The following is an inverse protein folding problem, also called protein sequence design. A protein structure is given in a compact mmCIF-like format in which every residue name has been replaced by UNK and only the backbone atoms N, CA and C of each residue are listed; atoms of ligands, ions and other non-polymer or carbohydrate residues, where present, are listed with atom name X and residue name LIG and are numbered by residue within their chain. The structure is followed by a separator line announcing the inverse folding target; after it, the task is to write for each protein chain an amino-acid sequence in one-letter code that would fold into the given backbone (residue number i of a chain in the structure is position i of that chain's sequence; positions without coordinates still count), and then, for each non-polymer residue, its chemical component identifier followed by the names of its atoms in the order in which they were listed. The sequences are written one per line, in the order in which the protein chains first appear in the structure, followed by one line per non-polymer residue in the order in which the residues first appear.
data_IF_734764343753
#
_entry.id   IF_734764343753
#
_cell.length_a   1.000
_cell.length_b   1.000
_cell.length_c   1.000
_cell.angle_alpha   90.00
_cell.angle_beta   90.00
_cell.angle_gamma   90.00
#
_symmetry.space_group_name_H-M   'P 1'
#
loop_
_entity.id
_entity.type
_entity.pdbx_description
1 polymer ?
#
# COMPACT_ATOMS: atom_id res chain seq x y z
N UNK A 1 -21.44 -6.37 33.19
CA UNK A 1 -20.96 -7.71 32.87
C UNK A 1 -20.01 -7.96 31.82
N UNK A 2 -18.41 -7.87 32.39
CA UNK A 2 -17.28 -8.39 31.74
C UNK A 2 -17.53 -9.73 30.66
N UNK A 3 -18.37 -9.63 29.61
CA UNK A 3 -18.16 -10.13 28.82
C UNK A 3 -16.61 -11.43 28.50
N UNK A 4 -17.37 -12.73 28.85
CA UNK A 4 -15.69 -13.22 28.72
C UNK A 4 -15.05 -13.60 27.26
N UNK A 5 -14.16 -13.09 26.95
CA UNK A 5 -13.30 -12.93 25.89
C UNK A 5 -13.43 -14.85 25.40
N UNK A 6 -13.06 -14.67 23.60
CA UNK A 6 -13.02 -15.93 22.93
C UNK A 6 -11.98 -17.15 23.34
N UNK A 7 -11.87 -17.94 23.33
CA UNK A 7 -11.17 -19.00 22.97
C UNK A 7 -10.00 -18.69 22.04
N UNK A 8 -8.81 -19.15 22.12
CA UNK A 8 -7.70 -18.74 20.91
C UNK A 8 -8.31 -19.29 19.57
N UNK A 9 -8.70 -20.63 19.64
CA UNK A 9 -9.20 -21.32 18.65
C UNK A 9 -10.60 -21.01 18.21
N UNK A 10 -11.09 -20.30 18.49
CA UNK A 10 -12.47 -19.69 18.92
C UNK A 10 -12.23 -18.13 17.65
N UNK A 11 -10.99 -17.68 18.17
CA UNK A 11 -10.57 -16.47 17.45
C UNK A 11 -9.92 -16.84 15.80
N UNK A 12 -8.94 -17.68 15.78
CA UNK A 12 -8.20 -18.07 14.47
C UNK A 12 -8.95 -18.32 13.27
N UNK A 13 -10.18 -18.88 13.05
CA UNK A 13 -11.43 -18.62 12.23
C UNK A 13 -12.22 -17.06 11.99
N UNK A 14 -11.90 -16.32 12.71
CA UNK A 14 -12.66 -15.04 12.29
C UNK A 14 -11.75 -14.33 11.88
N UNK A 15 -10.06 -14.31 11.95
CA UNK A 15 -9.08 -13.79 11.50
C UNK A 15 -8.60 -14.23 10.38
N UNK A 16 -8.93 -15.47 9.87
CA UNK A 16 -8.87 -15.90 8.32
C UNK A 16 -9.83 -15.69 7.47
N UNK A 17 -11.31 -15.55 8.06
CA UNK A 17 -12.44 -14.97 7.70
C UNK A 17 -12.39 -13.66 7.08
N UNK A 18 -11.67 -12.96 7.88
CA UNK A 18 -11.27 -11.88 7.65
C UNK A 18 -10.42 -11.23 6.66
N UNK A 19 -9.04 -12.33 6.85
CA UNK A 19 -8.07 -12.23 5.61
C UNK A 19 -8.68 -12.80 4.14
N UNK A 20 -9.51 -13.27 4.29
CA UNK A 20 -10.19 -13.95 3.18
C UNK A 20 -11.10 -12.85 2.39
N UNK A 21 -11.81 -12.42 3.19
CA UNK A 21 -13.53 -10.78 2.56
C UNK A 21 -12.62 -9.96 2.57
N UNK A 22 -11.38 -9.99 3.11
CA UNK A 22 -10.75 -8.18 3.68
C UNK A 22 -11.07 -7.41 1.72
N UNK A 23 -11.87 -7.72 1.33
CA UNK A 23 -11.46 -6.63 -0.03
C UNK A 23 -12.34 -5.11 0.28
N UNK A 24 -11.91 -4.28 -0.73
CA UNK A 24 -12.74 -3.04 -0.57
C UNK A 24 -11.43 -2.19 0.19
N UNK A 25 -10.11 -2.14 -0.04
CA UNK A 25 -9.09 -1.22 0.40
C UNK A 25 -9.20 -1.28 2.29
N UNK A 26 -8.44 -0.24 2.46
CA UNK A 26 -8.36 0.27 3.88
C UNK A 26 -9.71 0.13 4.75
N UNK A 27 -10.40 1.15 4.10
CA UNK A 27 -11.82 1.17 4.46
C UNK A 27 -12.57 -0.21 4.69
N UNK A 28 -12.90 -0.96 3.92
CA UNK A 28 -13.24 -2.30 3.86
C UNK A 28 -12.98 -3.76 4.77
N UNK A 29 -11.67 -3.25 5.05
CA UNK A 29 -11.42 -4.20 5.88
C UNK A 29 -11.10 -3.74 7.16
N UNK A 30 -11.58 -2.06 7.78
CA UNK A 30 -11.28 -1.76 8.89
C UNK A 30 -12.57 -1.81 8.67
N UNK A 31 -13.79 -1.99 8.32
CA UNK A 31 -15.17 -1.89 8.28
C UNK A 31 -15.72 -3.89 8.44
N UNK A 32 -15.06 -4.54 8.10
CA UNK A 32 -15.02 -5.67 8.15
C UNK A 32 -14.03 -6.04 9.37
N UNK A 33 -13.53 -5.26 9.96
CA UNK A 33 -12.49 -6.00 11.96
C UNK A 33 -13.77 -5.54 12.33
N UNK A 34 -14.43 -4.36 12.23
CA UNK A 34 -15.37 -3.61 13.23
C UNK A 34 -16.67 -4.41 13.40
N UNK A 35 -17.40 -5.12 11.92
CA UNK A 35 -18.57 -5.70 12.25
C UNK A 35 -17.77 -7.05 12.77
N UNK A 36 -16.95 -7.72 12.86
CA UNK A 36 -16.61 -9.19 13.01
C UNK A 36 -16.32 -9.22 14.71
N UNK A 37 -15.89 -8.17 15.01
CA UNK A 37 -15.14 -8.16 16.31
C UNK A 37 -15.81 -7.09 17.41
N UNK A 38 -16.31 -5.68 17.02
CA UNK A 38 -17.41 -5.26 17.69
C UNK A 38 -18.50 -5.69 17.43
N UNK A 39 -19.33 -5.64 16.36
CA UNK A 39 -21.05 -5.57 16.18
C UNK A 39 -21.18 -7.41 16.42
N UNK A 40 -20.68 -7.96 15.48
CA UNK A 40 -20.97 -9.47 15.54
C UNK A 40 -21.16 -10.20 17.01
N UNK A 41 -19.85 -9.89 17.44
CA UNK A 41 -19.31 -10.65 18.81
C UNK A 41 -19.19 -9.56 20.08
N UNK A 42 -19.39 -8.71 19.92
CA UNK A 42 -18.89 -7.64 21.15
C UNK A 42 -18.19 -8.25 21.79
N UNK A 43 -16.63 -8.66 21.13
CA UNK A 43 -15.28 -8.96 22.20
C UNK A 43 -14.09 -7.90 22.50
N UNK A 44 -14.26 -6.65 21.69
CA UNK A 44 -14.06 -4.95 21.47
C UNK A 44 -15.10 -4.20 21.32
N UNK A 45 -14.81 -2.93 22.41
CA UNK A 45 -15.90 -2.15 22.13
C UNK A 45 -15.84 -1.11 21.38
N UNK A 46 -16.83 -0.68 20.87
CA UNK A 46 -16.31 0.91 19.86
C UNK A 46 -15.03 1.63 20.24
N UNK A 47 -15.42 2.01 22.27
CA UNK A 47 -14.32 3.08 22.05
C UNK A 47 -12.73 2.76 22.15
N UNK A 48 -12.85 1.03 22.24
CA UNK A 48 -11.32 1.05 22.28
C UNK A 48 -11.20 0.11 20.54
N UNK A 49 -11.85 0.35 19.77
CA UNK A 49 -11.42 -0.09 18.78
C UNK A 49 -11.45 0.99 18.09
N UNK A 50 -12.21 2.44 18.29
CA UNK A 50 -11.54 3.66 17.97
C UNK A 50 -10.15 4.21 18.50
N UNK A 51 -10.35 3.80 19.60
CA UNK A 51 -8.68 4.18 19.50
C UNK A 51 -7.44 3.46 19.63
N UNK A 52 -7.82 1.81 19.39
CA UNK A 52 -6.83 1.41 18.23
C UNK A 52 -6.50 1.84 17.15
N UNK A 53 -7.71 2.14 16.49
CA UNK A 53 -7.77 2.54 15.10
C UNK A 53 -7.08 4.31 15.04
N UNK A 54 -7.15 4.89 15.60
CA UNK A 54 -6.22 6.08 15.56
C UNK A 54 -4.27 6.15 16.16
N UNK A 55 -4.46 4.57 16.87
CA UNK A 55 -3.00 4.72 17.32
C UNK A 55 -2.74 4.05 15.44
N UNK A 56 -2.82 2.92 15.38
CA UNK A 56 -2.51 2.04 14.25
C UNK A 56 -2.75 3.59 12.72
N UNK A 57 -3.36 4.74 12.90
CA UNK A 57 -3.32 5.80 12.09
C UNK A 57 -1.63 6.16 12.19
N UNK A 58 -1.64 6.13 13.44
CA UNK A 58 0.00 7.02 13.45
C UNK A 58 0.96 6.37 13.39
N UNK A 59 1.12 4.92 13.08
CA UNK A 59 2.10 3.98 13.31
C UNK A 59 2.44 3.67 11.31
N UNK A 60 3.73 3.61 10.65
CA UNK A 60 4.00 2.96 9.78
C UNK A 60 3.54 1.91 9.35
N UNK A 61 2.89 1.79 8.01
CA UNK A 61 2.41 0.72 7.23
C UNK A 61 1.12 0.47 7.18
N UNK A 62 0.54 -1.01 7.02
CA UNK A 62 -0.65 -1.06 6.29
C UNK A 62 -1.49 -1.02 7.82
N UNK A 63 -2.47 0.09 7.37
CA UNK A 63 -3.46 0.00 8.84
C UNK A 63 -4.03 -1.17 9.14
N UNK A 64 -5.07 -1.34 8.54
CA UNK A 64 -6.00 -2.71 8.57
C UNK A 64 -5.01 -3.81 9.42
N UNK A 65 -4.24 -4.44 8.88
CA UNK A 65 -3.73 -5.59 9.53
C UNK A 65 -2.77 -5.23 10.84
N UNK A 66 -2.35 -3.87 11.02
CA UNK A 66 -2.19 -3.49 12.20
C UNK A 66 -2.79 -3.19 13.14
N UNK A 67 -4.23 -2.79 12.95
CA UNK A 67 -5.72 -3.29 13.32
C UNK A 67 -5.97 -4.64 13.99
N UNK A 68 -5.70 -5.16 13.11
CA UNK A 68 -5.83 -6.72 13.11
C UNK A 68 -5.22 -7.60 14.09
N UNK A 69 -3.58 -7.39 14.02
CA UNK A 69 -2.79 -7.53 14.98
C UNK A 69 -2.90 -7.08 16.55
N UNK A 70 -3.21 -5.71 16.76
CA UNK A 70 -3.46 -5.18 18.04
C UNK A 70 -4.57 -5.66 18.25
N UNK A 71 -6.00 -5.98 17.56
CA UNK A 71 -7.20 -6.62 18.06
C UNK A 71 -7.04 -7.85 18.59
N UNK A 72 -5.58 -8.51 17.77
CA UNK A 72 -5.72 -10.09 18.27
C UNK A 72 -4.23 -10.43 19.60
N UNK A 73 -3.49 -8.77 19.69
CA UNK A 73 -3.04 -8.98 20.56
C UNK A 73 -3.34 -8.54 22.06
N UNK A 74 -4.41 -7.72 21.92
CA UNK A 74 -5.41 -7.71 22.76
C UNK A 74 -6.48 -8.85 23.39
N UNK A 75 -6.73 -9.79 22.71
CA UNK A 75 -7.65 -10.95 23.16
C UNK A 75 -6.63 -11.90 23.36
N UNK A 76 -5.58 -12.02 22.79
CA UNK A 76 -4.88 -13.59 23.57
C UNK A 76 -3.28 -13.19 23.51
N UNK A 77 -2.63 -12.02 23.92
CA UNK A 77 -1.63 -11.63 24.04
C UNK A 77 -0.30 -11.37 22.53
N UNK A 78 0.90 -12.09 22.56
CA UNK A 78 1.82 -11.65 21.44
C UNK A 78 0.95 -13.34 20.21
N UNK A 79 0.85 -14.26 20.61
CA UNK A 79 0.28 -15.13 19.92
C UNK A 79 -1.26 -14.44 19.40
N UNK A 80 -1.88 -13.82 20.00
CA UNK A 80 -2.99 -13.57 19.37
C UNK A 80 -2.66 -12.80 17.81
N UNK A 81 -1.91 -11.86 18.22
CA UNK A 81 -1.13 -10.72 17.49
C UNK A 81 -0.54 -11.71 16.47
N UNK A 82 0.55 -12.21 16.27
CA UNK A 82 0.87 -13.25 15.73
C UNK A 82 -0.52 -13.10 14.32
N UNK A 83 -1.33 -14.67 15.18
CA UNK A 83 -2.14 -15.19 14.33
C UNK A 83 -3.16 -14.51 13.33
N UNK A 84 -3.78 -13.47 14.30
CA UNK A 84 -4.32 -12.20 13.38
C UNK A 84 -3.76 -11.57 12.77
N UNK A 85 -2.60 -11.12 12.99
CA UNK A 85 -2.04 -10.16 11.54
C UNK A 85 -1.62 -10.96 10.73
N UNK A 86 -1.26 -12.25 10.30
CA UNK A 86 -0.55 -13.10 9.42
C UNK A 86 -1.49 -13.72 8.99
N UNK A 87 -3.30 -14.43 9.76
CA UNK A 87 -3.94 -14.98 8.82
C UNK A 87 -4.57 -13.90 8.28
N UNK A 88 -4.55 -12.77 8.76
CA UNK A 88 -5.32 -11.66 7.60
C UNK A 88 -4.17 -11.38 6.64
N UNK A 89 -3.09 -11.81 6.49
CA UNK A 89 -2.27 -11.59 5.13
C UNK A 89 -2.29 -12.86 4.19
N UNK A 90 -2.07 -14.19 4.69
CA UNK A 90 -1.94 -14.76 3.72
C UNK A 90 -2.70 -15.23 2.80
N UNK A 91 -3.88 -15.25 3.32
CA UNK A 91 -4.53 -15.72 2.17
C UNK A 91 -4.65 -14.64 0.69
N UNK A 92 -4.44 -13.89 0.86
CA UNK A 92 -4.04 -11.96 0.13
C UNK A 92 -3.05 -12.72 -0.69
N UNK A 93 -1.51 -12.74 0.26
CA UNK A 93 -0.27 -13.29 -0.55
C UNK A 93 -0.06 -14.92 -0.96
N UNK A 94 -1.12 -15.79 -0.90
CA UNK A 94 -1.25 -16.93 -1.68
C UNK A 94 -1.95 -16.39 -2.76
N UNK A 95 -3.15 -15.47 -3.02
CA UNK A 95 -3.67 -15.10 -4.44
C UNK A 95 -2.82 -13.93 -5.59
N UNK A 96 -2.21 -13.15 -4.52
CA UNK A 96 -0.87 -12.30 -5.34
C UNK A 96 0.36 -13.11 -6.21
N UNK A 97 0.67 -14.25 -4.94
CA UNK A 97 1.52 -15.70 -4.94
C UNK A 97 1.28 -15.91 -7.24
N UNK A 98 0.24 -16.00 -6.73
CA UNK A 98 -0.31 -17.16 -7.84
C UNK A 98 -0.91 -15.85 -8.86
N UNK A 99 -1.60 -15.21 -8.69
CA UNK A 99 -1.86 -14.32 -9.81
C UNK A 99 -0.17 -14.04 -10.70
N UNK A 100 0.59 -13.46 -9.54
CA UNK A 100 1.96 -13.01 -10.28
C UNK A 100 2.43 -14.61 -11.02
N UNK A 101 2.47 -15.43 -10.71
CA UNK A 101 2.98 -16.68 -11.52
C UNK A 101 2.08 -17.32 -12.88
N UNK A 102 1.09 -17.13 -12.66
CA UNK A 102 -0.10 -16.58 -14.13
C UNK A 102 0.31 -15.83 -14.93
N UNK A 103 0.51 -14.62 -14.08
CA UNK A 103 0.91 -13.57 -14.92
C UNK A 103 2.85 -13.90 -15.68
N UNK A 104 3.42 -14.07 -15.32
CA UNK A 104 4.40 -14.68 -15.79
C UNK A 104 4.56 -15.74 -17.16
N UNK A 105 3.57 -16.26 -16.74
CA UNK A 105 3.55 -17.43 -17.71
C UNK A 105 2.42 -17.49 -18.82
N UNK A 106 1.53 -16.69 -18.44
CA UNK A 106 -0.06 -16.61 -19.29
C UNK A 106 -0.29 -14.80 -19.81
N UNK A 107 0.70 -14.29 -18.60
CA UNK A 107 0.72 -12.79 -19.59
C UNK A 107 0.34 -11.96 -21.13
N UNK A 108 1.32 -12.72 -22.07
CA UNK A 108 1.12 -12.80 -23.46
C UNK A 108 0.24 -14.03 -24.34
N UNK A 109 -0.69 -14.22 -23.45
CA UNK A 109 -1.72 -14.57 -24.38
C UNK A 109 -2.80 -13.92 -24.82
N UNK A 110 -3.37 -13.84 -25.79
CA UNK A 110 -4.25 -13.18 -26.62
C UNK A 110 -5.52 -12.45 -26.10
N UNK A 111 -5.71 -13.38 -24.71
CA UNK A 111 -6.58 -12.83 -23.94
C UNK A 111 -5.75 -12.03 -22.70
N UNK A 112 -4.73 -12.07 -22.20
CA UNK A 112 -3.98 -11.32 -21.23
C UNK A 112 -4.40 -9.68 -21.20
N UNK A 113 -4.22 -9.51 -22.84
CA UNK A 113 -3.86 -8.31 -23.24
C UNK A 113 -5.13 -6.93 -22.62
N UNK A 114 -6.62 -7.66 -23.54
CA UNK A 114 -7.47 -7.38 -23.20
C UNK A 114 -8.26 -7.30 -21.78
N UNK A 115 -7.68 -8.43 -20.87
CA UNK A 115 -8.42 -8.62 -19.70
C UNK A 115 -7.40 -7.49 -18.98
N UNK A 116 -6.14 -7.27 -18.76
CA UNK A 116 -5.27 -6.64 -18.50
C UNK A 116 -5.56 -4.73 -18.69
N UNK A 117 -6.14 -4.56 -20.08
CA UNK A 117 -6.28 -3.51 -20.08
C UNK A 117 -7.75 -2.43 -19.34
N UNK A 118 -8.38 -3.79 -19.36
CA UNK A 118 -10.02 -2.93 -18.24
C UNK A 118 -9.35 -3.05 -17.19
N UNK A 119 -8.48 -3.95 -16.46
CA UNK A 119 -7.98 -4.13 -15.21
C UNK A 119 -7.32 -2.09 -15.10
N UNK A 120 -6.48 -1.91 -15.95
CA UNK A 120 -5.81 -0.91 -15.83
C UNK A 120 -6.27 0.41 -15.73
N UNK A 121 -7.83 0.12 -16.97
CA UNK A 121 -8.82 1.36 -16.91
C UNK A 121 -9.27 1.36 -15.20
N UNK A 122 -9.84 0.31 -14.66
CA UNK A 122 -10.08 0.55 -13.12
C UNK A 122 -9.70 0.89 -12.34
N UNK A 123 -7.86 0.40 -12.33
CA UNK A 123 -7.41 0.47 -11.35
C UNK A 123 -7.10 2.99 -11.28
N UNK A 124 -6.79 3.12 -12.58
CA UNK A 124 -6.86 4.32 -12.63
C UNK A 124 -7.86 5.02 -11.81
N UNK A 125 -9.62 4.53 -12.26
CA UNK A 125 -10.47 5.28 -11.38
C UNK A 125 -9.91 4.93 -9.97
N UNK A 126 -9.33 3.93 -9.28
CA UNK A 126 -9.16 3.99 -8.52
C UNK A 126 -8.46 4.58 -7.72
N UNK A 127 -7.36 4.73 -8.39
CA UNK A 127 -6.29 5.48 -7.54
C UNK A 127 -6.54 7.42 -7.96
N UNK A 128 -7.75 7.60 -8.74
CA UNK A 128 -8.28 8.73 -8.79
C UNK A 128 -9.78 9.07 -7.03
N UNK A 129 -9.94 8.15 -7.11
CA UNK A 129 -10.73 8.11 -5.79
C UNK A 129 -10.12 8.34 -4.63
N UNK A 130 -9.03 7.14 -4.50
CA UNK A 130 -8.32 7.14 -3.24
C UNK A 130 -7.24 8.31 -2.87
N UNK A 131 -6.73 9.07 -4.46
CA UNK A 131 -6.66 10.86 -4.09
C UNK A 131 -7.32 11.88 -3.68
N UNK A 132 -8.61 11.52 -4.07
CA UNK A 132 -9.35 12.36 -3.70
C UNK A 132 -9.88 12.20 -2.35
N UNK A 133 -10.24 11.09 -1.59
CA UNK A 133 -10.69 10.46 -0.43
C UNK A 133 -9.38 10.77 0.59
N UNK A 134 -8.39 10.64 0.21
CA UNK A 134 -7.41 11.08 1.14
C UNK A 134 -6.81 12.53 1.20
N UNK A 135 -6.32 12.99 -0.22
CA UNK A 135 -6.28 14.69 0.35
C UNK A 135 -8.23 15.36 0.59
N UNK A 136 -9.40 15.10 0.50
CA UNK A 136 -10.04 15.22 1.62
C UNK A 136 -9.53 15.40 2.84
N UNK A 137 -9.59 13.94 3.51
CA UNK A 137 -8.51 13.87 4.78
C UNK A 137 -7.50 14.32 5.29
N UNK A 138 -6.92 14.78 4.27
CA UNK A 138 -5.58 15.25 4.86
C UNK A 138 -5.40 16.55 4.46
N UNK A 139 -5.32 16.83 3.52
CA UNK A 139 -5.58 18.39 3.44
C UNK A 139 -6.77 19.61 3.80
N UNK A 140 -6.42 20.27 4.99
CA UNK A 140 -7.27 20.46 6.27
C UNK A 140 -7.26 22.17 6.18
N UNK A 141 -5.68 22.62 5.48
CA UNK A 141 -5.55 24.13 5.68
C UNK A 141 -4.62 24.44 4.54
N UNK A 142 -4.61 26.15 4.22
CA UNK A 142 -3.64 26.81 3.32
C UNK A 142 -2.34 25.72 3.03
N UNK A 143 -1.31 25.47 4.43
CA UNK A 143 0.10 25.04 3.93
C UNK A 143 -0.24 23.44 3.80
N UNK A 144 -1.13 22.72 4.16
CA UNK A 144 -0.81 21.43 4.08
C UNK A 144 -1.42 21.34 2.75
N UNK A 145 -1.82 22.03 1.60
CA UNK A 145 -2.27 22.26 0.33
C UNK A 145 -1.39 22.81 -0.75
N UNK A 146 -0.80 23.64 0.13
CA UNK A 146 0.24 23.76 -0.86
C UNK A 146 2.05 23.00 -0.15
N UNK A 147 1.81 22.03 0.62
CA UNK A 147 2.34 20.81 1.07
C UNK A 147 2.45 20.08 -0.08
N UNK A 148 1.38 19.67 -0.31
CA UNK A 148 0.29 18.82 -1.65
C UNK A 148 1.13 19.07 -2.79
N UNK A 149 0.69 20.62 -2.88
CA UNK A 149 0.79 20.94 -4.40
C UNK A 149 2.31 20.73 -5.10
N UNK A 150 3.13 21.30 -3.59
CA UNK A 150 4.65 21.39 -3.84
C UNK A 150 5.42 20.04 -4.03
N UNK A 151 4.56 18.64 -3.06
CA UNK A 151 4.98 17.75 -3.12
C UNK A 151 4.81 16.63 -4.76
N UNK A 152 3.80 17.41 -5.63
CA UNK A 152 2.89 16.89 -6.94
C UNK A 152 4.08 17.87 -7.65
N UNK A 153 4.17 18.93 -7.89
CA UNK A 153 5.22 19.35 -8.94
C UNK A 153 6.96 19.06 -8.79
N UNK A 154 7.53 18.98 -7.34
CA UNK A 154 8.87 18.36 -6.91
C UNK A 154 8.25 16.97 -8.14
N UNK A 155 7.67 16.22 -7.66
CA UNK A 155 7.87 14.73 -7.95
C UNK A 155 7.17 14.47 -9.47
N UNK A 156 6.57 15.35 -9.77
CA UNK A 156 5.94 15.34 -11.07
C UNK A 156 7.42 16.05 -12.34
N UNK A 157 7.51 17.29 -12.14
CA UNK A 157 8.48 18.05 -12.93
C UNK A 157 10.09 18.04 -12.76
N UNK A 158 10.65 17.58 -11.72
CA UNK A 158 12.22 17.53 -10.96
C UNK A 158 12.38 15.71 -11.28
N UNK A 159 13.93 15.54 -10.73
CA UNK A 159 14.58 14.39 -10.70
C UNK A 159 14.76 14.17 -9.21
N UNK A 160 13.97 15.24 -8.10
CA UNK A 160 14.57 15.11 -6.70
C UNK A 160 13.50 13.59 -6.54
N UNK A 161 14.36 12.76 -5.51
CA UNK A 161 14.03 11.31 -5.13
C UNK A 161 13.11 11.66 -4.20
N UNK A 162 11.57 11.15 -4.01
CA UNK A 162 10.61 11.51 -2.90
C UNK A 162 11.05 11.27 -1.49
N UNK A 163 12.00 10.73 -1.31
CA UNK A 163 12.17 10.79 0.08
C UNK A 163 12.97 11.68 0.84
N UNK A 164 13.09 12.66 0.24
CA UNK A 164 13.53 14.23 0.28
C UNK A 164 12.41 15.10 0.42
N UNK A 165 11.64 14.45 -0.05
CA UNK A 165 10.18 15.59 -0.54
C UNK A 165 9.81 15.18 0.90
N UNK A 166 9.28 14.25 0.91
CA UNK A 166 8.94 13.26 2.37
C UNK A 166 8.95 14.12 3.70
N UNK A 167 10.77 14.42 3.48
CA UNK A 167 11.30 14.68 4.71
C UNK A 167 11.11 16.12 5.02
N UNK A 168 11.48 16.86 3.53
CA UNK A 168 11.05 18.22 3.72
C UNK A 168 10.04 18.76 4.26
N UNK A 169 8.83 18.31 3.73
CA UNK A 169 7.38 18.04 4.33
C UNK A 169 7.61 17.91 5.57
N UNK A 170 7.54 16.74 6.38
CA UNK A 170 7.87 16.38 7.76
C UNK A 170 8.60 17.71 8.01
N UNK A 171 9.93 18.24 8.10
CA UNK A 171 10.89 19.83 8.56
C UNK A 171 9.97 20.77 8.62
N UNK A 172 9.03 21.00 7.15
CA UNK A 172 7.98 21.81 7.35
C UNK A 172 7.07 21.89 8.69
N UNK A 173 6.24 20.82 8.37
CA UNK A 173 5.54 20.38 9.32
C UNK A 173 5.98 20.64 11.11
N UNK A 174 7.34 20.17 10.70
CA UNK A 174 8.14 20.18 12.50
C UNK A 174 8.18 21.53 13.22
N UNK A 175 8.84 22.63 11.93
CA UNK A 175 9.03 24.18 12.04
C UNK A 175 7.75 24.95 12.59
N UNK A 176 6.45 24.53 12.32
CA UNK A 176 5.14 24.94 12.02
C UNK A 176 4.49 23.98 13.23
N UNK A 177 5.25 23.48 14.04
CA UNK A 177 4.59 22.80 15.21
C UNK A 177 4.81 23.81 16.09
N UNK A 178 3.26 24.16 16.89
CA UNK A 178 3.37 24.87 18.08
C UNK A 178 4.42 24.42 19.67
N UNK A 179 4.66 24.91 20.43
CA UNK A 179 5.33 24.62 21.62
C UNK A 179 4.73 23.95 22.14
N UNK A 180 3.41 24.44 22.85
CA UNK A 180 2.18 23.93 23.77
C UNK A 180 1.92 22.39 23.69
N UNK A 181 1.51 21.71 24.60
CA UNK A 181 0.94 20.28 24.81
C UNK A 181 -0.10 20.38 24.24
N UNK A 182 -0.70 19.19 23.27
CA UNK A 182 -2.07 19.13 22.99
C UNK A 182 -2.88 18.46 24.19
N UNK A 183 -3.94 19.09 24.06
CA UNK A 183 -4.72 18.21 25.23
C UNK A 183 -5.47 17.24 24.44
N UNK A 184 -4.93 15.98 25.06
CA UNK A 184 -5.62 14.96 24.78
C UNK A 184 -5.85 13.79 25.79
N UNK A 185 -7.23 13.17 25.93
CA UNK A 185 -7.81 12.33 26.68
C UNK A 185 -7.04 11.72 27.01
N UNK A 186 -6.85 11.99 28.91
CA UNK A 186 -5.30 10.03 29.38
C UNK A 186 -6.43 8.92 28.73
N UNK A 187 -5.66 8.01 27.65
CA UNK A 187 -5.68 6.78 27.65
C UNK A 187 -4.99 5.93 28.43
N UNK A 188 -5.14 4.81 28.90
CA UNK A 188 -4.11 3.88 29.68
C UNK A 188 -3.02 3.63 29.41
N UNK A 189 -1.82 3.37 29.92
CA UNK A 189 -0.50 2.90 29.76
C UNK A 189 -0.77 1.50 29.12
N UNK A 190 -0.45 1.26 27.78
CA UNK A 190 -1.00 0.10 27.42
C UNK A 190 0.72 -0.57 27.42
N UNK A 191 0.80 -1.25 28.36
CA UNK A 191 1.76 -2.10 29.01
C UNK A 191 2.80 -2.80 27.88
N UNK A 192 3.61 -2.65 27.12
CA UNK A 192 4.24 -3.19 25.98
C UNK A 192 5.04 -3.87 25.88
N UNK A 193 5.67 -4.94 25.24
CA UNK A 193 6.96 -5.73 25.30
C UNK A 193 8.01 -4.61 25.36
N UNK A 194 8.75 -4.73 27.03
CA UNK A 194 10.36 -4.48 27.05
C UNK A 194 11.30 -4.38 26.06
N UNK A 195 12.49 -3.72 25.96
CA UNK A 195 13.55 -4.08 25.20
C UNK A 195 13.52 -5.14 24.22
N UNK A 196 13.71 -5.93 24.95
CA UNK A 196 13.88 -7.17 24.53
C UNK A 196 12.87 -7.45 23.05
N UNK A 197 11.33 -7.50 23.07
CA UNK A 197 10.37 -8.04 22.56
C UNK A 197 10.85 -6.69 20.98
N UNK A 198 11.19 -5.54 21.48
CA UNK A 198 11.32 -4.80 20.32
C UNK A 198 12.75 -5.25 19.49
N UNK A 199 14.15 -5.82 20.29
CA UNK A 199 14.66 -6.02 19.51
C UNK A 199 14.60 -7.46 18.64
N UNK A 200 13.94 -8.58 19.28
CA UNK A 200 13.50 -9.72 18.66
C UNK A 200 12.68 -9.01 17.54
N UNK A 201 11.52 -8.75 17.42
CA UNK A 201 10.49 -8.09 16.36
C UNK A 201 11.79 -7.39 15.19
N UNK A 202 12.85 -6.54 15.20
CA UNK A 202 14.03 -6.09 14.45
C UNK A 202 14.60 -7.04 14.08
N UNK A 203 15.39 -7.62 14.68
CA UNK A 203 16.01 -8.86 14.59
C UNK A 203 15.22 -9.86 13.52
N UNK A 204 13.91 -9.99 13.84
CA UNK A 204 12.95 -11.11 12.64
C UNK A 204 13.04 -10.20 11.40
N UNK A 205 12.73 -8.69 11.65
CA UNK A 205 12.54 -8.09 10.32
C UNK A 205 13.66 -7.99 9.53
N UNK A 206 14.89 -7.55 10.25
CA UNK A 206 16.27 -7.35 10.10
C UNK A 206 17.32 -8.26 8.85
N UNK A 207 16.55 -9.54 10.09
CA UNK A 207 17.60 -10.90 9.09
C UNK A 207 17.32 -11.22 7.86
N UNK A 208 16.19 -11.68 7.39
CA UNK A 208 16.39 -11.90 5.66
C UNK A 208 16.74 -10.90 4.87
N UNK A 209 16.92 -9.68 4.96
CA UNK A 209 17.60 -8.91 4.37
C UNK A 209 19.39 -8.70 4.44
N UNK A 210 19.89 -9.17 6.03
CA UNK A 210 20.94 -9.14 6.50
C UNK A 210 21.58 -10.54 5.56
N UNK A 211 21.16 -11.65 5.89
CA UNK A 211 20.91 -13.05 4.98
C UNK A 211 21.14 -12.68 3.92
N UNK A 212 20.37 -12.17 3.13
CA UNK A 212 20.21 -12.10 1.53
C UNK A 212 21.77 -11.03 1.39
N UNK A 213 22.40 -10.05 1.44
CA UNK A 213 23.69 -9.42 1.20
C UNK A 213 24.53 -10.46 1.82
N UNK A 214 24.34 -10.98 3.36
CA UNK A 214 25.64 -11.92 3.41
C UNK A 214 26.16 -12.73 2.57
N UNK A 215 24.37 -14.00 1.86
CA UNK A 215 24.58 -14.47 0.41
C UNK A 215 25.32 -14.09 -0.69
N UNK A 216 24.57 -13.18 -0.91
CA UNK A 216 24.98 -12.29 -2.62
C UNK A 216 24.92 -11.17 -2.56
N UNK A 217 25.63 -10.34 -1.77
CA UNK A 217 25.64 -8.87 -1.88
C UNK A 217 25.52 -8.38 -3.58
N UNK A 218 24.62 -7.43 -3.48
CA UNK A 218 24.25 -6.88 -4.62
C UNK A 218 23.46 -7.25 -5.52
N UNK A 219 22.88 -8.68 -5.11
CA UNK A 219 21.64 -9.13 -5.61
C UNK A 219 20.62 -8.42 -5.81
N UNK A 220 19.25 -9.22 -6.44
CA UNK A 220 18.42 -8.37 -6.79
C UNK A 220 17.33 -8.62 -5.49
N UNK A 221 17.64 -9.58 -4.84
CA UNK A 221 16.84 -10.45 -3.59
C UNK A 221 17.15 -8.83 -2.20
N UNK A 222 18.82 -8.87 -2.46
CA UNK A 222 19.15 -8.01 -1.12
C UNK A 222 18.89 -6.55 -1.43
N UNK A 223 18.25 -6.20 -2.79
CA UNK A 223 17.82 -4.74 -3.29
C UNK A 223 16.04 -4.49 -2.49
N UNK A 224 15.56 -5.74 -3.12
CA UNK A 224 14.33 -5.22 -2.50
C UNK A 224 14.19 -5.61 -1.21
N UNK A 225 14.42 -6.08 -0.84
CA UNK A 225 14.51 -6.41 0.79
C UNK A 225 15.09 -5.04 1.15
N UNK A 226 15.90 -4.39 1.29
CA UNK A 226 16.55 -2.47 1.57
C UNK A 226 15.26 -2.35 1.35
N UNK A 227 14.75 -2.39 -0.09
CA UNK A 227 13.95 -1.01 -0.99
C UNK A 227 12.32 -1.42 -0.05
N UNK A 228 11.95 -2.51 -0.14
CA UNK A 228 10.67 -2.57 0.77
C UNK A 228 10.64 -2.50 2.12
N UNK A 229 11.88 -3.10 2.52
CA UNK A 229 11.99 -2.80 4.46
C UNK A 229 11.59 -0.97 4.31
N UNK A 230 12.63 -0.52 4.25
CA UNK A 230 12.62 1.29 3.71
C UNK A 230 11.36 1.92 3.49
N UNK A 231 10.72 1.07 2.52
CA UNK A 231 9.33 1.25 2.21
C UNK A 231 8.63 1.37 3.46
N UNK A 232 8.51 0.30 3.86
CA UNK A 232 7.46 0.08 4.96
C UNK A 232 7.69 0.66 6.16
N UNK A 233 9.01 1.10 6.37
CA UNK A 233 9.48 1.72 7.55
C UNK A 233 9.54 3.74 7.37
N UNK A 234 8.93 3.63 6.50
CA UNK A 234 8.43 5.39 6.41
C UNK A 234 7.46 5.30 5.60
N UNK A 235 6.53 4.27 5.29
CA UNK A 235 4.79 4.33 4.73
C UNK A 235 3.92 4.90 5.91
N UNK A 236 3.82 6.41 6.24
CA UNK A 236 3.23 7.34 7.06
C UNK A 236 1.74 7.67 5.82
N UNK A 237 0.58 7.43 6.10
CA UNK A 237 -0.04 7.97 5.03
C UNK A 237 -1.28 6.86 4.04
N UNK A 238 -0.60 5.44 4.73
CA UNK A 238 -2.04 4.40 3.72
C UNK A 238 -0.58 3.88 3.02
N UNK A 239 -1.45 2.45 2.23
CA UNK A 239 -0.90 2.00 1.16
C UNK A 239 -0.52 2.71 -0.04
N UNK A 240 -1.69 3.33 -0.68
CA UNK A 240 -1.37 4.41 -1.81
C UNK A 240 -0.32 5.33 -1.92
N UNK A 241 0.46 6.02 -0.88
CA UNK A 241 1.62 6.57 -0.99
C UNK A 241 2.85 5.63 -1.16
N UNK A 242 3.11 4.59 -0.68
CA UNK A 242 4.12 3.39 -0.67
C UNK A 242 4.21 2.93 -1.94
N UNK A 243 3.10 3.22 -2.68
CA UNK A 243 2.77 2.40 -3.71
C UNK A 243 3.21 3.62 -4.92
N UNK A 244 3.45 4.89 -4.93
CA UNK A 244 3.65 5.79 -5.71
C UNK A 244 5.55 5.83 -6.07
N UNK A 245 6.10 5.84 -4.50
CA UNK A 245 7.56 5.25 -4.19
C UNK A 245 7.43 3.94 -5.05
N UNK A 246 6.95 3.06 -4.66
CA UNK A 246 7.13 1.58 -5.79
C UNK A 246 6.85 1.57 -7.42
N UNK A 247 6.69 2.11 -7.34
CA UNK A 247 6.59 2.62 -9.08
C UNK A 247 7.85 2.98 -9.41
N UNK A 248 8.16 4.11 -8.73
CA UNK A 248 9.78 4.59 -8.86
C UNK A 248 10.85 4.08 -8.69
N UNK A 249 10.79 3.09 -7.50
CA UNK A 249 12.18 2.36 -7.26
C UNK A 249 11.98 0.73 -8.56
N UNK A 250 11.11 0.77 -8.94
CA UNK A 250 10.68 -0.14 -9.79
C UNK A 250 11.16 -0.16 -11.23
N UNK A 251 11.28 1.20 -11.52
CA UNK A 251 11.82 1.97 -12.83
C UNK A 251 12.70 2.01 -12.69
N UNK A 252 13.25 2.61 -11.31
CA UNK A 252 15.07 3.09 -11.32
C UNK A 252 15.70 2.02 -11.30
N UNK A 253 15.30 0.60 -11.10
CA UNK A 253 16.05 -0.40 -10.77
C UNK A 253 16.24 -1.33 -11.90
N UNK A 254 14.98 -1.03 -12.66
CA UNK A 254 14.25 -1.47 -13.99
C UNK A 254 13.79 -3.08 -13.39
N UNK A 255 13.12 -3.29 -12.35
CA UNK A 255 12.55 -4.60 -12.49
C UNK A 255 11.38 -4.68 -12.90
N UNK A 256 10.34 -3.56 -13.45
CA UNK A 256 9.33 -3.59 -13.78
C UNK A 256 9.19 -2.32 -14.55
N UNK A 257 8.05 -2.65 -15.94
CA UNK A 257 8.05 -1.41 -17.04
C UNK A 257 6.64 -0.63 -16.31
N UNK A 258 6.30 0.28 -16.77
CA UNK A 258 5.17 1.10 -16.64
C UNK A 258 3.75 0.43 -16.58
N UNK A 259 3.86 -0.64 -17.49
CA UNK A 259 2.54 -1.30 -18.16
C UNK A 259 3.14 -2.70 -16.61
N UNK A 260 4.09 -3.14 -16.62
CA UNK A 260 3.76 -4.16 -15.74
C UNK A 260 3.56 -3.58 -14.32
N UNK A 261 3.89 -2.55 -13.54
CA UNK A 261 3.38 -1.88 -12.59
C UNK A 261 1.86 -1.62 -12.62
N UNK A 262 1.16 -1.26 -13.46
CA UNK A 262 -0.33 -1.11 -13.88
C UNK A 262 -0.39 -2.53 -13.68
N UNK A 263 -0.56 -3.49 -14.47
CA UNK A 263 -0.75 -4.88 -14.39
C UNK A 263 -0.91 -5.41 -12.63
N UNK A 264 0.07 -4.89 -12.29
CA UNK A 264 0.27 -5.68 -10.69
C UNK A 264 -0.41 -5.18 -9.80
N UNK A 265 -0.88 -3.55 -10.05
CA UNK A 265 -1.57 -3.04 -9.24
C UNK A 265 -3.20 -3.23 -9.37
N UNK A 266 -3.42 -3.62 -10.65
CA UNK A 266 -4.16 -4.33 -11.07
C UNK A 266 -4.97 -5.03 -10.39
N UNK A 267 -3.86 -6.47 -10.57
CA UNK A 267 -3.88 -7.80 -9.88
C UNK A 267 -4.18 -7.50 -8.49
N UNK A 268 -3.45 -7.04 -7.83
CA UNK A 268 -3.39 -6.47 -6.42
C UNK A 268 -4.96 -6.08 -5.65
N UNK A 269 -5.39 -5.10 -6.57
CA UNK A 269 -6.99 -4.57 -6.21
C UNK A 269 -7.61 -5.76 -6.45
N UNK A 270 -7.34 -6.70 -6.80
CA UNK A 270 -8.54 -7.98 -7.28
C UNK A 270 -8.20 -9.20 -6.38
N UNK A 271 -7.42 -8.80 -5.12
CA UNK A 271 -7.11 -9.58 -4.38
C UNK A 271 -7.52 -9.69 -3.02
N UNK A 272 -8.07 -10.38 -1.98
CA UNK A 272 -8.31 -10.11 -0.82
C UNK A 272 -7.04 -9.70 -0.14
N UNK A 273 -7.26 -8.92 1.24
CA UNK A 273 -6.37 -8.10 1.73
C UNK A 273 -5.53 -6.91 1.50
N UNK A 274 -4.56 -6.47 2.35
CA UNK A 274 -3.89 -5.25 2.02
C UNK A 274 -3.42 -4.74 0.59
N UNK A 275 -4.08 -3.93 -0.11
CA UNK A 275 -2.99 -3.09 -1.44
C UNK A 275 -1.63 -3.02 -1.53
N UNK A 276 -1.27 -3.32 -0.67
CA UNK A 276 0.83 -3.18 -0.61
C UNK A 276 0.73 -4.72 -0.61
N UNK A 277 -0.23 -5.75 -1.29
CA UNK A 277 0.21 -6.71 -1.86
C UNK A 277 0.89 -6.45 -2.77
N UNK A 278 0.14 -5.31 -3.66
CA UNK A 278 1.44 -5.34 -4.94
C UNK A 278 2.39 -4.95 -5.15
N UNK A 279 3.32 -5.15 -4.09
CA UNK A 279 4.67 -5.04 -3.20
C UNK A 279 5.37 -6.57 -3.67
N UNK A 280 4.81 -7.86 -3.58
CA UNK A 280 4.76 -8.83 -3.94
C UNK A 280 4.99 -9.12 -5.45
N UNK A 281 3.89 -8.39 -5.85
CA UNK A 281 4.06 -8.38 -7.35
C UNK A 281 5.29 -8.28 -7.86
N UNK A 282 5.55 -7.02 -7.68
CA UNK A 282 6.59 -6.58 -7.95
C UNK A 282 7.93 -7.13 -7.33
N UNK A 283 8.17 -7.66 -6.52
CA UNK A 283 9.20 -8.70 -5.87
C UNK A 283 9.04 -9.69 -6.78
N UNK A 284 8.44 -10.57 -7.11
CA UNK A 284 7.73 -11.58 -8.10
C UNK A 284 8.90 -11.66 -8.99
N UNK A 285 7.74 -10.46 -9.78
CA UNK A 285 8.20 -10.35 -11.57
C UNK A 285 9.75 -9.58 -11.50
N UNK A 286 10.27 -8.70 -10.71
CA UNK A 286 11.20 -8.31 -10.76
C UNK A 286 12.26 -9.54 -10.61
N UNK A 287 12.24 -10.27 -9.70
CA UNK A 287 13.15 -10.72 -9.81
C UNK A 287 13.34 -12.21 -10.44
N UNK A 288 11.87 -13.43 -10.69
CA UNK A 288 11.76 -13.60 -12.16
C UNK A 288 12.70 -13.11 -13.10
N UNK A 289 12.58 -11.45 -14.12
CA UNK A 289 13.05 -11.04 -14.90
C UNK A 289 14.75 -11.32 -14.86
N UNK A 290 14.96 -10.77 -13.61
CA UNK A 290 16.57 -10.51 -13.06
C UNK A 290 17.44 -11.85 -13.01
N UNK A 291 16.83 -12.89 -13.05
CA UNK A 291 16.95 -13.71 -12.39
C UNK A 291 17.58 -14.89 -14.02
N UNK A 292 18.53 -15.52 -13.88
CA UNK A 292 18.85 -16.64 -14.92
C UNK A 292 17.96 -17.79 -14.81
N UNK A 293 17.67 -18.22 -16.19
CA UNK A 293 16.16 -19.09 -16.33
C UNK A 293 16.01 -20.40 -15.62
N UNK A 294 17.65 -20.72 -14.97
CA UNK A 294 17.39 -22.01 -14.25
C UNK A 294 16.75 -22.14 -12.53
N UNK A 295 17.02 -20.78 -12.57
CA UNK A 295 17.09 -20.23 -10.98
C UNK A 295 15.64 -19.63 -11.07
N UNK A 296 14.47 -19.00 -12.17
CA UNK A 296 13.73 -17.90 -11.90
C UNK A 296 12.73 -18.13 -11.31
N UNK A 297 12.01 -19.59 -11.36
CA UNK A 297 10.79 -19.19 -10.31
C UNK A 297 11.59 -19.52 -8.71
N UNK A 298 12.72 -19.74 -7.95
CA UNK A 298 12.68 -20.33 -7.04
C UNK A 298 12.92 -18.39 -6.46
N UNK A 299 13.94 -17.88 -7.34
CA UNK A 299 14.30 -16.44 -7.41
C UNK A 299 13.16 -15.13 -7.04
N UNK A 300 11.97 -15.67 -8.14
CA UNK A 300 10.56 -14.89 -8.17
C UNK A 300 9.62 -15.62 -6.94
N UNK A 301 9.58 -16.66 -6.65
CA UNK A 301 9.08 -16.85 -4.98
C UNK A 301 9.68 -16.40 -3.98
N UNK A 302 11.43 -16.20 -4.01
CA UNK A 302 12.05 -15.07 -3.40
C UNK A 302 11.51 -14.00 -2.65
N UNK A 303 11.61 -13.50 -4.10
CA UNK A 303 11.73 -11.89 -4.00
C UNK A 303 9.99 -11.59 -3.70
N UNK A 304 8.96 -12.34 -4.16
CA UNK A 304 7.68 -12.14 -3.61
C UNK A 304 7.40 -12.14 -2.09
N UNK A 305 7.89 -13.23 -1.53
CA UNK A 305 8.29 -13.53 -0.03
C UNK A 305 8.86 -12.82 0.84
N UNK A 306 10.29 -12.13 -0.06
CA UNK A 306 11.07 -10.52 0.84
C UNK A 306 10.21 -9.53 0.61
N UNK A 307 9.52 -9.41 -0.39
CA UNK A 307 8.42 -8.48 -0.44
C UNK A 307 7.44 -8.04 0.81
N UNK A 308 6.93 -9.59 1.20
CA UNK A 308 5.70 -9.58 2.10
C UNK A 308 5.86 -9.42 3.35
N UNK A 309 7.42 -9.85 3.53
CA UNK A 309 7.67 -10.36 4.68
C UNK A 309 8.53 -8.63 5.59
N UNK A 310 9.40 -7.89 4.38
CA UNK A 310 10.01 -6.84 5.03
C UNK A 310 9.15 -5.70 4.61
N UNK A 311 7.29 -5.72 4.21
CA UNK A 311 6.41 -5.50 4.29
C UNK A 311 5.75 -5.51 5.44
N UNK A 312 5.41 -6.35 6.05
CA UNK A 312 4.43 -6.82 7.24
C UNK A 312 5.19 -6.98 8.53
N UNK A 313 6.05 -7.50 8.05
CA UNK A 313 7.17 -7.39 9.52
C UNK A 313 7.46 -6.40 10.62
N UNK A 314 7.56 -5.27 10.05
CA UNK A 314 7.92 -3.71 10.92
C UNK A 314 6.54 -3.22 11.83
N UNK A 315 5.30 -4.12 11.20
CA UNK A 315 4.10 -4.06 11.83
C UNK A 315 4.33 -4.39 13.14
N UNK A 316 4.29 -5.65 13.37
CA UNK A 316 4.37 -6.31 14.81
C UNK A 316 5.85 -5.72 15.78
N UNK A 317 6.59 -5.16 15.31
CA UNK A 317 7.58 -4.09 16.10
C UNK A 317 6.94 -2.81 16.61
N UNK A 318 6.02 -2.20 15.39
CA UNK A 318 5.34 -1.06 16.09
C UNK A 318 4.38 -1.44 17.07
N UNK A 319 3.40 -2.43 16.56
CA UNK A 319 1.66 -2.91 17.58
C UNK A 319 3.06 -3.62 18.96
N UNK A 320 3.99 -4.75 18.97
CA UNK A 320 4.39 -5.04 20.35
C UNK A 320 5.48 -4.42 21.22
N UNK A 321 5.78 -2.96 20.46
CA UNK A 321 7.06 -2.26 21.32
C UNK A 321 6.76 -1.06 20.56
N UNK A 322 6.34 -0.57 20.38
CA UNK A 322 6.35 0.67 19.45
C UNK A 322 5.26 1.54 20.08
N UNK A 323 4.16 1.40 20.62
CA UNK A 323 3.18 2.10 21.20
C UNK A 323 2.83 3.09 21.76
N UNK A 324 3.81 2.51 23.41
CA UNK A 324 4.00 3.75 24.13
C UNK A 324 5.24 5.37 23.55
N UNK A 325 6.03 4.97 22.95
CA UNK A 325 6.87 5.71 22.43
C UNK A 325 5.95 6.86 21.24
N UNK A 326 5.25 6.04 19.83
CA UNK A 326 4.48 6.42 18.96
C UNK A 326 3.01 7.49 19.45
N UNK A 327 2.25 6.75 20.64
CA UNK A 327 1.20 8.15 21.70
C UNK A 327 2.11 9.24 22.00
N UNK A 328 3.04 9.31 22.41
CA UNK A 328 3.79 10.08 23.09
C UNK A 328 4.40 11.34 22.04
N UNK A 329 4.80 10.63 21.04
CA UNK A 329 5.33 11.71 19.94
C UNK A 329 3.94 12.30 18.98
N UNK A 330 3.08 11.77 18.58
CA UNK A 330 1.45 12.02 18.14
C UNK A 330 0.86 13.10 19.30
N UNK A 331 0.87 13.14 20.25
CA UNK A 331 0.53 14.19 21.40
C UNK A 331 1.41 15.60 21.37
N UNK A 332 2.38 15.58 21.03
CA UNK A 332 3.12 16.32 21.12
C UNK A 332 3.32 17.54 19.75
N UNK A 333 3.03 18.81 19.64
CA UNK A 333 2.27 19.54 18.30
C UNK A 333 3.28 19.46 17.06
N UNK A 334 4.97 18.89 17.28
CA UNK A 334 5.81 19.09 16.63
C UNK A 334 5.88 18.17 15.99
N UNK A 335 6.38 16.90 16.23
CA UNK A 335 6.00 15.64 15.49
C UNK A 335 4.65 15.50 14.93
N UNK A 336 3.06 15.63 15.69
CA UNK A 336 2.34 15.56 14.98
C UNK A 336 2.00 16.49 13.65
N UNK A 337 2.22 17.75 13.89
CA UNK A 337 1.69 18.59 12.71
C UNK A 337 3.26 18.29 11.53
N UNK A 338 4.34 17.82 11.96
CA UNK A 338 5.23 16.85 11.06
C UNK A 338 4.62 15.63 10.25
N UNK A 339 3.89 15.11 11.17
CA UNK A 339 3.06 13.79 10.26
C UNK A 339 1.96 14.00 9.64
N UNK A 340 1.64 15.00 10.30
CA UNK A 340 0.49 16.08 8.94
C UNK A 340 1.29 16.19 7.88
N UNK A 341 2.20 17.20 7.47
CA UNK A 341 2.39 17.68 6.16
C UNK A 341 3.25 16.33 5.62
N UNK A 342 3.60 15.16 6.40
CA UNK A 342 4.27 14.00 5.57
C UNK A 342 2.91 13.42 5.05
N UNK A 343 1.73 13.54 5.32
CA UNK A 343 0.09 12.92 4.95
C UNK A 343 0.10 13.97 3.95
N UNK A 344 0.04 14.91 3.91
CA UNK A 344 -0.15 15.83 3.03
C UNK A 344 0.41 16.00 1.37
N UNK A 345 1.92 16.00 1.63
CA UNK A 345 3.06 15.45 0.37
C UNK A 345 2.19 14.56 0.06
N UNK A 346 1.90 12.89 1.10
CA UNK A 346 1.60 11.68 0.21
C UNK A 346 0.73 12.03 -0.57
N UNK A 347 -0.09 12.92 -0.29
CA UNK A 347 -1.60 13.50 -1.23
C UNK A 347 -0.64 13.79 -3.15
N UNK A 348 0.01 14.76 -2.79
CA UNK A 348 0.81 15.71 -3.67
C UNK A 348 1.72 14.10 -4.67
N UNK A 349 2.32 13.33 -3.77
CA UNK A 349 2.72 11.53 -4.40
C UNK A 349 2.12 11.01 -5.19
N UNK A 350 0.59 11.13 -4.03
CA UNK A 350 -0.22 9.87 -5.01
C UNK A 350 -0.67 10.87 -6.40
N UNK A 351 -1.14 11.95 -6.55
CA UNK A 351 -1.56 13.07 -7.91
C UNK A 351 -0.33 12.35 -8.66
N UNK A 352 1.13 12.72 -8.55
CA UNK A 352 2.03 12.15 -9.61
C UNK A 352 1.88 11.03 -10.42
N UNK A 353 1.96 9.89 -9.52
CA UNK A 353 1.66 8.86 -10.01
C UNK A 353 -0.04 8.76 -10.70
N UNK A 354 -0.61 9.12 -10.17
CA UNK A 354 -2.12 9.14 -11.22
C UNK A 354 -1.97 9.70 -12.41
N UNK A 355 -1.05 10.96 -12.37
CA UNK A 355 -0.82 11.34 -13.29
C UNK A 355 -0.34 10.41 -14.70
N UNK A 356 1.37 9.60 -13.98
CA UNK A 356 2.16 9.09 -14.65
C UNK A 356 1.51 8.34 -15.13
N UNK A 357 0.43 7.28 -14.60
CA UNK A 357 -0.18 6.32 -14.94
C UNK A 357 -1.23 6.26 -16.25
N UNK A 358 -1.58 7.54 -15.76
CA UNK A 358 -3.15 8.01 -16.81
C UNK A 358 -2.23 8.11 -18.13
N UNK A 359 -1.31 8.92 -18.49
CA UNK A 359 -0.35 9.25 -19.43
C UNK A 359 0.46 7.42 -20.52
N UNK A 360 0.59 6.50 -19.13
CA UNK A 360 1.01 5.60 -19.63
C UNK A 360 0.09 4.69 -20.14
N UNK A 361 -1.01 4.72 -20.07
CA UNK A 361 -2.74 4.19 -20.10
C UNK A 361 -3.11 4.82 -21.23
N UNK A 362 -3.06 5.83 -22.18
CA UNK A 362 -4.03 6.93 -22.35
C UNK A 362 -2.91 6.96 -24.07
N UNK A 363 -1.78 7.33 -23.58
CA UNK A 363 -0.76 7.48 -24.82
C UNK A 363 -0.39 6.61 -25.24
N UNK A 364 0.07 5.85 -26.37
CA UNK A 364 1.04 4.40 -26.84
C UNK A 364 2.46 4.89 -26.87
N UNK A 365 2.73 6.60 -26.79
CA UNK A 365 3.90 7.09 -27.25
C UNK A 365 4.62 8.59 -26.56
N UNK A 366 5.08 8.67 -25.86
CA UNK A 366 5.39 9.69 -25.09
C UNK A 366 7.39 10.12 -25.05
N UNK A 367 7.78 11.58 -25.03
CA UNK A 367 9.06 11.45 -24.77
C UNK A 367 9.55 12.32 -23.27
N UNK A 368 10.19 11.88 -22.98
CA UNK A 368 11.04 12.75 -21.67
C UNK A 368 12.03 13.58 -21.66
N UNK A 369 11.33 14.78 -21.40
CA UNK A 369 12.41 15.87 -21.76
C UNK A 369 12.59 16.20 -20.48
N UNK A 370 14.22 16.35 -20.35
CA UNK A 370 15.12 17.09 -19.37
C UNK A 370 15.53 17.77 -19.52
N UNK A 371 16.01 18.69 -18.20
CA UNK A 371 16.48 20.17 -18.91
C UNK A 371 17.16 20.60 -17.36
N UNK A 372 18.44 19.87 -16.81
CA UNK A 372 19.17 20.02 -15.89
C UNK A 372 18.18 19.13 -14.75
N UNK A 373 17.91 19.70 -13.56
CA UNK A 373 16.97 19.16 -12.52
C UNK A 373 15.73 18.50 -12.81
N UNK A 374 14.81 19.63 -14.59
CA UNK A 374 13.43 19.50 -14.88
C UNK A 374 13.38 18.36 -15.59
N UNK A 375 12.45 17.33 -15.48
CA UNK A 375 11.74 16.59 -16.05
C UNK A 375 10.57 16.65 -16.13
N UNK A 376 10.04 16.36 -17.45
CA UNK A 376 8.30 16.83 -18.12
C UNK A 376 8.54 15.55 -18.96
N UNK A 377 7.22 14.77 -18.27
CA UNK A 377 6.58 13.78 -19.12
C UNK A 377 5.67 14.06 -20.25
N UNK A 378 6.32 14.34 -21.63
CA UNK A 378 5.16 14.68 -22.67
C UNK A 378 4.80 13.67 -23.75
N UNK A 379 3.31 13.46 -23.47
CA UNK A 379 2.84 13.14 -24.13
C UNK A 379 2.85 12.93 -25.83
N UNK A 380 2.13 11.69 -26.46
CA UNK A 380 2.16 12.23 -28.09
C UNK A 380 0.85 12.03 -28.26
N UNK A 381 0.10 13.81 -28.45
CA UNK A 381 -1.62 13.67 -28.46
C UNK A 381 -1.85 12.90 -29.88
N UNK A 382 -1.17 12.18 -31.04
CA UNK A 382 -1.51 11.99 -32.02
C UNK A 382 -1.31 10.39 -31.66
N UNK A 383 -0.65 9.74 -30.64
CA UNK A 383 -0.69 8.78 -30.41
C UNK A 383 -1.90 7.92 -29.10
N UNK A 384 -3.25 8.47 -28.80
CA UNK A 384 -4.11 8.28 -27.95
C UNK A 384 -4.68 6.80 -28.51
N UNK A 385 -4.91 6.09 -27.47
CA UNK A 385 -5.34 5.00 -27.46
C UNK A 385 -6.97 5.34 -27.04
N UNK A 386 -8.11 5.29 -27.85
CA UNK A 386 -9.47 5.66 -27.51
C UNK A 386 -9.98 4.23 -26.88
N UNK A 387 -9.61 2.86 -27.26
CA UNK A 387 -10.08 1.91 -26.35
C UNK A 387 -9.70 2.36 -25.03
N UNK A 388 -8.56 2.81 -24.42
CA UNK A 388 -8.01 2.87 -23.02
C UNK A 388 -9.27 4.24 -22.39
N UNK A 389 -8.91 4.89 -23.29
CA UNK A 389 -9.89 6.65 -23.22
C UNK A 389 -11.21 5.84 -22.99
N UNK A 390 -12.01 5.11 -23.38
CA UNK A 390 -13.42 4.70 -23.36
C UNK A 390 -13.73 4.39 -22.08
N UNK A 391 -12.59 3.03 -21.67
CA UNK A 391 -12.16 2.02 -20.90
C UNK A 391 -12.29 3.35 -19.09
N UNK A 392 -11.36 3.87 -19.50
CA UNK A 392 -11.12 4.87 -18.01
C UNK A 392 -12.48 5.76 -17.76
N UNK A 393 -12.87 6.45 -19.29
CA UNK A 393 -14.28 7.23 -18.84
C UNK A 393 -15.53 6.58 -18.22
N UNK A 394 -15.57 4.74 -18.93
CA UNK A 394 -16.15 4.18 -18.06
C UNK A 394 -16.15 3.89 -16.82
N UNK A 395 -14.82 3.40 -16.71
CA UNK A 395 -14.61 3.17 -14.97
C UNK A 395 -14.96 4.86 -14.09
N UNK A 396 -14.27 5.75 -14.16
CA UNK A 396 -14.71 6.84 -14.02
C UNK A 396 -16.05 6.68 -13.61
N UNK A 397 -16.94 6.80 -14.37
CA UNK A 397 -18.85 6.97 -14.51
C UNK A 397 -19.21 6.00 -13.57
N UNK A 398 -18.90 4.43 -13.78
CA UNK A 398 -19.14 3.60 -12.56
C UNK A 398 -18.41 3.93 -11.04
N UNK A 399 -17.26 4.42 -11.20
CA UNK A 399 -17.17 4.80 -10.02
C UNK A 399 -17.67 5.80 -8.50
N UNK A 400 -17.60 6.88 -9.80
CA UNK A 400 -18.45 7.80 -8.94
C UNK A 400 -20.19 8.46 -9.32
N UNK A 401 -20.09 8.12 -10.53
CA UNK A 401 -21.56 8.37 -10.76
C UNK A 401 -23.06 7.02 -10.55
N UNK A 402 -22.45 5.98 -10.29
CA UNK A 402 -23.12 4.87 -10.48
C UNK A 402 -22.39 4.49 -9.29
N UNK A 403 -21.14 4.90 -8.57
CA UNK A 403 -20.98 4.02 -6.95
C UNK A 403 -21.23 2.76 -6.98
N UNK A 404 -20.61 1.97 -8.36
CA UNK A 404 -20.78 0.54 -7.75
C UNK A 404 -19.65 -0.17 -7.14
N UNK A 405 -19.78 -1.22 -6.36
CA UNK A 405 -18.67 -1.70 -5.62
C UNK A 405 -17.76 -1.92 -6.87
N UNK A 406 -16.14 -2.04 -5.76
CA UNK A 406 -14.69 -2.32 -6.30
C UNK A 406 -14.68 -3.06 -7.43
N UNK A 407 -15.16 -4.32 -7.16
CA UNK A 407 -14.93 -5.93 -7.66
C UNK A 407 -16.16 -5.44 -8.92
N UNK A 408 -16.92 -5.05 -8.39
CA UNK A 408 -18.14 -5.13 -10.43
C UNK A 408 -17.74 -3.76 -11.22
N UNK A 409 -16.99 -2.75 -10.49
CA UNK A 409 -16.37 -1.82 -11.56
C UNK A 409 -15.49 -2.53 -12.29
N UNK A 410 -14.32 -3.54 -11.66
CA UNK A 410 -13.84 -4.27 -12.40
C UNK A 410 -13.92 -5.62 -13.06
N UNK A 411 -14.87 -5.74 -12.53
CA UNK A 411 -15.73 -7.03 -13.87
C UNK A 411 -16.22 -6.78 -14.74
N UNK A 412 -16.73 -4.99 -14.93
CA UNK A 412 -17.51 -4.56 -16.27
C UNK A 412 -16.51 -3.94 -17.06
N UNK A 413 -15.58 -3.34 -16.31
CA UNK A 413 -14.44 -2.92 -17.05
C UNK A 413 -13.48 -3.50 -17.92
N UNK A 414 -12.81 -5.15 -17.42
CA UNK A 414 -12.43 -6.23 -17.92
C UNK A 414 -13.42 -6.85 -19.03
N UNK A 415 -14.61 -7.08 -19.20
CA UNK A 415 -15.57 -7.23 -19.77
C UNK A 415 -15.80 -6.66 -20.77
N UNK A 416 -16.32 -5.49 -20.69
CA UNK A 416 -15.90 -4.39 -21.73
C UNK A 416 -14.47 -4.05 -22.74
N UNK A 417 -13.64 -4.49 -21.83
CA UNK A 417 -12.39 -4.76 -23.08
C UNK A 417 -12.30 -5.71 -23.67
N UNK A 418 -12.62 -7.00 -23.23
CA UNK A 418 -12.64 -8.12 -24.05
C UNK A 418 -13.73 -8.44 -25.20
N UNK A 419 -15.17 -7.24 -24.88
CA UNK A 419 -15.73 -7.11 -25.47
C UNK A 419 -15.07 -6.48 -27.42
N UNK A 420 -14.45 -5.21 -26.59
CA UNK A 420 -13.72 -4.43 -27.74
C UNK A 420 -12.94 -5.09 -28.55
N UNK A 421 -12.46 -5.77 -27.61
CA UNK A 421 -11.16 -6.99 -28.83
C UNK A 421 -11.62 -7.83 -29.74
N UNK A 422 -13.22 -8.27 -29.31
CA UNK A 422 -14.16 -9.09 -30.14
C UNK A 422 -14.81 -8.45 -31.39
N UNK A 423 -15.21 -7.41 -30.81
CA UNK A 423 -15.15 -6.58 -32.09
C UNK A 423 -14.00 -5.92 -32.95
N UNK A 424 -12.81 -6.14 -32.77
CA UNK A 424 -11.91 -5.59 -33.65
C UNK A 424 -11.40 -4.12 -33.78
N UNK A 425 -11.95 -3.98 -32.24
CA UNK A 425 -10.72 -2.77 -31.69
C UNK A 425 -9.91 -2.96 -30.97
N UNK A 426 -8.73 -2.56 -31.57
CA UNK A 426 -7.24 -2.72 -30.65
C UNK A 426 -6.79 -1.10 -29.85
#
# INVERSE_FOLDING_TARGET
MARAGPTFAQALPVWLKVGVLGFGGPAGQIALLHREVVETRGWVDDDDFSRALSFCMLLPGPEAQQLATWLGWRLHGVRGGLAAGLLFVLPGLAVILGLSALYVTHGRSAWAGPVLLGLKAAVVALVVQALLRIGQRTVKDRVSAAVAIGAFALTAFTLLPFPLVILAAGAVGWLLGGKGQAAGVPVAPVRLGGVRMALVCLAAWLAPIALAWAIAPGSTLAWMGLTFGGLAAISFGGAYAALAYLGQAAAGFGWLSASQMLDGLGLAETTPGPLVLVFVFVGFVGAFQAAPPDSAWLLAALGGLMAAWTTFAPSFLWIFAGGPWIERWGRQPRPGRALAMVSAAAVGVIGQLALWFTIHLLFRSGRTVEAGPLRLLVPDLGAVNPGALGLVLLALGLTFAMRLPMLAMIAVTMGAAVLLRVIGFN
#
